data_IF_769106886626
#
_entry.id   IF_769106886626
#
_cell.length_a   1.000
_cell.length_b   1.000
_cell.length_c   1.000
_cell.angle_alpha   90.00
_cell.angle_beta   90.00
_cell.angle_gamma   90.00
#
_symmetry.space_group_name_H-M   'P 1'
#
loop_
_entity.id
_entity.type
_entity.pdbx_description
1 polymer ?
#
# COMPACT_ATOMS: atom_id res chain seq x y z
N UNK A 1 5.47 -1.87 -27.26
CA UNK A 1 4.48 -2.21 -26.28
C UNK A 1 3.26 -2.88 -26.92
N UNK A 2 2.62 -4.23 -26.65
CA UNK A 2 0.99 -4.67 -26.93
C UNK A 2 0.49 -5.10 -26.49
N UNK A 3 -1.09 -4.33 -26.72
CA UNK A 3 -2.22 -4.25 -26.37
C UNK A 3 -2.60 -5.55 -25.44
N UNK A 4 -3.13 -5.64 -24.47
CA UNK A 4 -3.63 -6.82 -23.12
C UNK A 4 -4.69 -6.63 -22.85
N UNK A 5 -5.32 -7.63 -22.60
CA UNK A 5 -6.99 -7.88 -21.93
C UNK A 5 -6.61 -7.74 -20.42
N UNK A 6 -7.29 -7.00 -19.64
CA UNK A 6 -7.34 -6.60 -18.17
C UNK A 6 -8.59 -6.68 -17.77
N UNK A 7 -8.50 -7.01 -16.62
CA UNK A 7 -10.22 -6.01 -15.55
C UNK A 7 -9.50 -5.08 -15.13
N UNK A 8 -9.85 -4.23 -15.15
CA UNK A 8 -9.99 -2.94 -14.64
C UNK A 8 -10.91 -2.07 -13.83
N UNK A 9 -10.67 -1.41 -12.72
CA UNK A 9 -11.28 -0.90 -11.98
C UNK A 9 -10.80 0.32 -11.76
N UNK A 10 -11.75 1.29 -12.39
CA UNK A 10 -11.72 2.83 -12.38
C UNK A 10 -12.28 3.64 -10.99
N UNK A 11 -11.91 4.10 -11.04
CA UNK A 11 -12.30 5.19 -9.60
C UNK A 11 -11.83 6.32 -9.07
N UNK A 12 -12.84 7.52 -8.81
CA UNK A 12 -12.99 8.29 -9.19
C UNK A 12 -13.20 8.78 -7.29
N UNK A 13 -12.35 9.29 -6.53
CA UNK A 13 -11.46 9.26 -5.38
C UNK A 13 -11.98 10.80 -4.98
N UNK A 14 -12.37 11.07 -3.89
CA UNK A 14 -12.00 12.65 -3.24
C UNK A 14 -11.04 13.10 -2.81
N UNK A 15 -11.04 14.87 -2.10
CA UNK A 15 -10.17 14.71 -1.12
C UNK A 15 -9.59 14.51 -0.03
N UNK A 16 -10.71 13.34 0.36
CA UNK A 16 -10.66 12.89 1.79
C UNK A 16 -10.53 11.09 1.64
N UNK A 17 -10.34 10.84 0.20
CA UNK A 17 -9.79 9.41 0.27
C UNK A 17 -11.23 8.59 0.11
N UNK A 18 -12.40 8.97 -0.37
CA UNK A 18 -13.71 8.51 -0.22
C UNK A 18 -13.76 8.28 -1.96
N UNK A 19 -14.21 7.09 -1.99
CA UNK A 19 -14.88 6.73 -3.33
C UNK A 19 -16.17 7.40 -3.76
N UNK A 20 -16.18 8.12 -4.82
CA UNK A 20 -17.65 9.15 -4.79
C UNK A 20 -18.04 7.98 -6.22
N UNK A 21 -17.13 7.78 -6.91
CA UNK A 21 -17.78 6.62 -8.08
C UNK A 21 -16.42 5.51 -8.48
N UNK A 22 -17.05 4.22 -8.93
CA UNK A 22 -16.41 3.29 -9.53
C UNK A 22 -17.32 2.51 -10.44
N UNK A 23 -16.30 1.88 -11.74
CA UNK A 23 -16.35 1.25 -12.52
C UNK A 23 -15.69 -0.22 -12.24
N UNK A 24 -16.03 -1.63 -12.58
CA UNK A 24 -15.17 -2.72 -13.03
C UNK A 24 -15.60 -2.76 -14.10
N UNK A 25 -14.79 -3.47 -15.01
CA UNK A 25 -15.49 -3.55 -16.50
C UNK A 25 -13.86 -4.49 -16.86
N UNK A 26 -13.66 -5.69 -17.76
CA UNK A 26 -12.99 -5.80 -19.07
C UNK A 26 -12.49 -4.22 -19.84
N UNK A 27 -11.49 -4.60 -20.07
CA UNK A 27 -10.33 -3.82 -20.69
C UNK A 27 -9.37 -3.93 -21.74
N UNK A 28 -9.04 -3.02 -22.39
CA UNK A 28 -7.55 -3.33 -22.83
C UNK A 28 -6.78 -1.87 -23.02
N UNK A 29 -5.33 -2.47 -22.10
CA UNK A 29 -4.02 -1.42 -21.73
C UNK A 29 -2.91 -1.81 -22.61
N UNK A 30 -2.25 -0.86 -22.54
CA UNK A 30 -0.83 -0.80 -23.66
C UNK A 30 -0.11 -0.13 -22.40
N UNK A 31 1.14 -0.72 -22.42
CA UNK A 31 2.03 -0.57 -21.55
C UNK A 31 3.01 0.92 -22.16
N UNK A 32 3.10 1.93 -21.24
CA UNK A 32 4.02 3.12 -22.22
C UNK A 32 5.37 2.85 -21.57
N UNK A 33 5.13 2.51 -20.54
CA UNK A 33 6.38 2.59 -19.46
C UNK A 33 6.62 1.23 -18.84
N UNK A 34 7.40 0.36 -18.33
CA UNK A 34 7.95 -0.63 -17.33
C UNK A 34 8.50 0.39 -16.35
N UNK A 35 8.07 0.54 -15.52
CA UNK A 35 8.67 1.45 -14.48
C UNK A 35 8.45 0.35 -13.56
N UNK A 36 10.30 0.79 -12.58
CA UNK A 36 10.76 -0.04 -11.68
C UNK A 36 10.30 1.03 -10.43
N UNK A 37 9.93 0.32 -9.11
CA UNK A 37 9.87 1.28 -7.79
C UNK A 37 11.20 2.42 -7.90
N UNK A 38 12.67 1.56 -8.04
CA UNK A 38 13.61 2.67 -8.08
C UNK A 38 13.74 3.94 -9.16
N UNK A 39 13.54 3.74 -10.39
CA UNK A 39 13.08 4.73 -11.23
C UNK A 39 11.65 5.65 -10.67
N UNK A 40 10.91 5.37 -9.99
CA UNK A 40 9.17 6.44 -9.40
C UNK A 40 10.27 7.04 -8.16
N UNK A 41 11.28 6.16 -7.38
CA UNK A 41 11.79 6.75 -6.20
C UNK A 41 12.64 7.75 -7.02
N UNK A 42 13.73 7.47 -7.92
CA UNK A 42 14.35 8.51 -8.38
C UNK A 42 13.54 9.63 -8.79
N UNK A 43 12.41 9.84 -9.42
CA UNK A 43 11.36 10.81 -10.06
C UNK A 43 10.97 11.33 -8.75
N UNK A 44 10.88 10.83 -7.92
CA UNK A 44 10.17 11.21 -6.63
C UNK A 44 10.72 12.53 -5.43
N UNK A 45 12.26 11.90 -5.77
CA UNK A 45 13.01 12.23 -4.75
C UNK A 45 13.68 13.33 -5.12
N UNK A 46 13.82 14.83 -5.01
CA UNK A 46 14.71 15.38 -5.04
C UNK A 46 16.11 15.60 -4.56
N UNK A 47 17.03 15.80 -5.69
CA UNK A 47 18.37 15.65 -5.38
C UNK A 47 18.94 14.06 -4.88
N UNK A 48 18.14 13.02 -5.09
CA UNK A 48 19.02 11.88 -5.62
C UNK A 48 19.55 11.88 -6.77
N UNK A 49 20.67 10.84 -6.84
CA UNK A 49 21.75 10.76 -7.98
C UNK A 49 20.46 9.95 -8.98
N UNK A 50 20.84 10.56 -10.11
CA UNK A 50 20.19 10.24 -10.68
C UNK A 50 18.32 10.60 -11.28
N UNK A 51 17.94 11.42 -10.39
CA UNK A 51 17.06 12.23 -10.42
C UNK A 51 16.75 12.99 -11.60
N UNK A 52 17.37 13.64 -12.05
CA UNK A 52 17.40 14.48 -13.43
C UNK A 52 16.65 13.07 -14.69
N UNK A 53 18.15 12.77 -14.92
CA UNK A 53 17.59 11.25 -16.14
C UNK A 53 17.15 10.86 -15.86
N UNK A 54 16.33 10.45 -14.34
CA UNK A 54 14.98 9.49 -14.40
C UNK A 54 13.09 10.48 -15.00
N UNK A 55 13.07 11.85 -14.85
CA UNK A 55 12.55 12.87 -15.20
C UNK A 55 12.59 12.89 -16.28
N UNK A 56 13.79 12.91 -17.25
CA UNK A 56 14.35 13.13 -18.99
C UNK A 56 13.55 12.03 -19.51
N UNK A 57 14.31 10.91 -19.01
CA UNK A 57 13.67 9.40 -19.45
C UNK A 57 12.36 9.23 -19.52
N UNK A 58 11.31 9.61 -18.77
CA UNK A 58 10.13 9.50 -18.45
C UNK A 58 9.07 10.53 -18.51
N UNK A 59 9.57 11.71 -18.94
CA UNK A 59 9.21 12.91 -19.08
C UNK A 59 7.53 13.22 -19.35
N UNK A 60 7.34 12.30 -20.38
CA UNK A 60 5.61 11.99 -20.76
C UNK A 60 4.86 11.71 -19.61
N UNK A 61 5.28 10.99 -18.74
CA UNK A 61 4.38 10.52 -17.19
C UNK A 61 4.69 11.22 -16.48
N UNK A 62 5.90 11.93 -15.61
CA UNK A 62 6.21 13.19 -15.08
C UNK A 62 5.24 13.24 -14.01
N UNK A 63 3.90 14.20 -14.73
CA UNK A 63 2.67 15.14 -14.15
C UNK A 63 1.93 13.58 -13.52
N UNK A 64 2.39 12.49 -14.07
CA UNK A 64 0.74 11.47 -13.86
C UNK A 64 1.82 11.00 -12.45
N UNK A 65 3.00 10.38 -12.25
CA UNK A 65 3.86 10.34 -11.05
C UNK A 65 3.70 11.20 -9.84
N UNK A 66 3.35 12.47 -9.91
CA UNK A 66 3.18 13.53 -9.08
C UNK A 66 2.07 13.62 -8.82
N UNK A 67 0.76 13.32 -9.58
CA UNK A 67 -0.47 13.21 -9.32
C UNK A 67 -1.04 11.73 -7.91
N UNK A 68 -0.29 10.66 -8.71
CA UNK A 68 -0.35 9.47 -8.39
C UNK A 68 0.39 9.43 -7.02
N UNK A 69 1.80 10.48 -7.06
CA UNK A 69 1.76 10.54 -5.13
C UNK A 69 0.67 11.59 -4.00
N UNK A 70 0.34 12.09 -4.76
CA UNK A 70 -0.71 13.45 -3.92
C UNK A 70 -2.09 12.38 -3.75
N UNK A 71 -2.15 11.26 -4.57
CA UNK A 71 -3.28 10.69 -4.42
C UNK A 71 -2.80 9.35 -2.95
N UNK A 72 -1.67 9.31 -3.10
CA UNK A 72 -1.26 8.19 -2.35
C UNK A 72 -1.08 8.49 -0.69
N UNK A 73 -0.85 10.13 -0.38
CA UNK A 73 -0.69 11.15 0.67
C UNK A 73 -1.86 10.95 0.89
N UNK A 74 -3.02 11.39 0.26
CA UNK A 74 -4.85 11.49 0.60
C UNK A 74 -5.05 10.31 1.59
N UNK A 75 -4.65 9.00 0.47
CA UNK A 75 -5.43 7.50 1.12
C UNK A 75 -4.51 7.07 2.39
N UNK A 76 -3.35 7.51 2.75
CA UNK A 76 -2.38 7.24 3.33
C UNK A 76 -2.90 7.73 4.82
N UNK A 77 -3.25 9.04 4.48
CA UNK A 77 -3.78 10.11 5.60
C UNK A 77 -5.21 9.40 5.93
N UNK A 78 -6.37 9.03 5.17
CA UNK A 78 -7.45 8.58 4.80
C UNK A 78 -7.30 7.48 5.68
N UNK A 79 -6.51 6.07 5.96
CA UNK A 79 -5.86 5.14 5.91
C UNK A 79 -5.60 5.06 7.89
N UNK A 80 -4.73 6.01 7.94
CA UNK A 80 -4.51 6.73 9.45
C UNK A 80 -5.37 6.90 10.22
N UNK A 81 -6.52 7.70 9.69
CA UNK A 81 -7.39 8.56 10.38
C UNK A 81 -8.07 6.93 10.37
N UNK A 82 -8.64 6.27 9.67
CA UNK A 82 -9.16 4.88 10.00
C UNK A 82 -9.08 3.82 11.32
N UNK A 83 -7.97 4.57 11.75
CA UNK A 83 -7.06 3.14 12.73
C UNK A 83 -5.74 2.46 12.32
N UNK A 84 -5.17 2.98 10.63
CA UNK A 84 -4.46 1.88 10.66
C UNK A 84 -3.18 1.72 11.34
N UNK A 85 -2.63 0.67 11.59
CA UNK A 85 -1.00 0.71 12.63
C UNK A 85 -0.10 -0.05 11.51
N UNK A 86 1.55 1.00 11.31
CA UNK A 86 1.98 0.73 10.47
C UNK A 86 3.21 0.07 11.47
N UNK A 87 3.55 -1.38 10.87
CA UNK A 87 4.63 -1.74 11.41
C UNK A 87 6.29 -1.66 10.98
N UNK A 88 6.75 -0.99 11.25
CA UNK A 88 8.18 -0.78 10.49
C UNK A 88 8.80 -2.30 10.11
N UNK A 89 8.31 -2.90 10.02
CA UNK A 89 8.61 -4.41 9.62
C UNK A 89 10.31 -4.30 8.33
N UNK A 90 11.31 -4.66 9.01
CA UNK A 90 12.34 -4.91 7.59
C UNK A 90 11.99 -6.07 6.64
N UNK A 91 11.86 -6.06 5.85
CA UNK A 91 12.22 -7.53 4.81
C UNK A 91 14.03 -7.33 4.40
N UNK A 92 13.91 -8.49 4.63
CA UNK A 92 15.63 -9.15 4.18
C UNK A 92 15.22 -9.13 2.76
N UNK A 93 16.58 -8.39 2.14
CA UNK A 93 16.82 -9.12 0.67
C UNK A 93 18.12 -9.89 0.66
N UNK A 94 18.04 -11.21 -0.10
CA UNK A 94 19.27 -11.99 -0.62
C UNK A 94 19.68 -11.16 -1.93
N UNK A 95 20.93 -11.01 -1.27
CA UNK A 95 21.58 -11.18 -3.15
C UNK A 95 22.41 -12.21 -3.49
N UNK A 96 22.19 -12.23 -4.66
CA UNK A 96 22.71 -13.74 -5.30
C UNK A 96 23.74 -13.49 -6.40
N UNK A 97 24.97 -14.06 -5.90
CA UNK A 97 25.78 -14.13 -7.56
C UNK A 97 25.16 -14.67 -8.33
N UNK A 98 26.16 -14.79 -9.51
CA UNK A 98 25.43 -14.97 -10.96
C UNK A 98 25.32 -16.56 -11.09
N UNK A 99 25.79 -16.95 -10.16
CA UNK A 99 25.19 -19.08 -10.17
C UNK A 99 24.58 -18.84 -9.18
N UNK A 100 23.30 -17.49 -8.75
CA UNK A 100 22.32 -18.10 -7.56
C UNK A 100 22.75 -18.07 -6.25
N UNK A 101 23.68 -18.19 -5.89
CA UNK A 101 24.25 -18.66 -4.63
C UNK A 101 24.37 -17.07 -3.82
N UNK A 102 23.57 -17.01 -2.58
CA UNK A 102 23.63 -16.13 -1.81
C UNK A 102 24.98 -15.52 -0.93
N UNK A 103 24.86 -14.06 -1.79
CA UNK A 103 26.18 -13.80 -1.39
C UNK A 103 26.29 -12.50 -0.05
N UNK A 104 24.94 -11.90 0.36
CA UNK A 104 24.39 -11.12 1.32
C UNK A 104 23.34 -10.88 1.58
N UNK A 105 22.63 -10.54 2.76
CA UNK A 105 20.95 -10.48 3.18
C UNK A 105 21.17 -8.92 3.94
N UNK A 106 20.65 -7.74 3.06
CA UNK A 106 20.64 -6.41 3.20
C UNK A 106 19.15 -6.26 3.51
N UNK A 107 19.18 -5.09 4.54
CA UNK A 107 17.79 -4.52 4.82
C UNK A 107 17.09 -3.96 3.76
N UNK A 108 15.63 -4.30 3.08
CA UNK A 108 15.30 -3.74 2.32
C UNK A 108 14.03 -2.90 2.59
N UNK A 109 14.60 -1.30 2.53
CA UNK A 109 13.64 -0.27 2.52
C UNK A 109 12.70 0.04 2.01
N UNK A 110 11.08 -0.07 2.66
CA UNK A 110 10.15 0.33 1.82
C UNK A 110 10.24 2.18 1.46
N UNK A 111 10.36 2.05 0.02
CA UNK A 111 10.21 3.59 0.14
C UNK A 111 8.90 4.24 -0.97
N UNK A 112 8.68 5.23 -0.94
CA UNK A 112 7.45 6.01 -1.08
C UNK A 112 6.55 5.20 -2.59
N UNK A 113 7.52 4.48 -3.81
CA UNK A 113 6.86 4.31 -4.76
C UNK A 113 6.54 2.88 -4.13
N UNK A 114 6.82 2.09 -3.60
CA UNK A 114 6.35 1.03 -2.76
C UNK A 114 5.16 1.09 -2.42
N UNK A 115 5.06 2.02 -1.36
CA UNK A 115 4.08 2.53 -0.67
C UNK A 115 2.40 2.76 -1.61
N UNK A 116 2.81 3.49 -2.58
CA UNK A 116 2.09 4.06 -3.33
C UNK A 116 1.39 3.29 -4.26
N UNK A 117 2.16 1.98 -4.32
CA UNK A 117 1.49 0.93 -5.10
C UNK A 117 0.33 0.26 -4.26
N UNK A 118 0.82 -0.15 -3.18
CA UNK A 118 0.45 -0.44 -1.72
C UNK A 118 -0.87 -0.07 -1.64
N UNK A 119 -0.81 1.31 -1.56
CA UNK A 119 -2.16 1.84 -1.45
C UNK A 119 -3.37 1.98 -2.44
N UNK A 120 -3.06 2.13 -3.55
CA UNK A 120 -3.70 1.80 -4.91
C UNK A 120 -3.80 0.37 -4.66
N UNK A 121 -3.34 -0.77 -3.80
CA UNK A 121 -4.11 -1.99 -4.03
C UNK A 121 -4.74 -1.98 -3.43
N UNK A 122 -4.50 -1.61 -1.96
CA UNK A 122 -5.44 -1.71 -1.04
C UNK A 122 -7.04 -1.12 -1.41
N UNK A 123 -7.14 0.16 -2.07
CA UNK A 123 -7.86 0.81 -2.49
C UNK A 123 -8.96 -0.21 -3.42
N UNK A 124 -8.69 -0.78 -4.25
CA UNK A 124 -9.31 -1.22 -5.62
C UNK A 124 -9.66 -2.74 -4.73
N UNK A 125 -8.37 -3.45 -3.70
CA UNK A 125 -9.45 -4.34 -3.08
C UNK A 125 -10.48 -4.39 -2.55
N UNK A 126 -10.64 -3.02 -1.53
CA UNK A 126 -11.60 -2.49 -0.74
C UNK A 126 -12.83 -2.42 -1.63
N UNK A 127 -12.91 -1.69 -2.88
CA UNK A 127 -13.59 -1.38 -3.44
C UNK A 127 -13.95 -2.35 -4.64
N UNK A 128 -13.53 -3.90 -5.32
CA UNK A 128 -13.96 -4.87 -5.54
C UNK A 128 -14.81 -5.56 -4.33
N UNK A 129 -14.32 -5.86 -3.60
CA UNK A 129 -14.72 -6.65 -2.27
C UNK A 129 -16.27 -5.86 -1.83
N UNK A 130 -16.71 -4.65 -2.05
CA UNK A 130 -17.59 -4.23 -1.38
C UNK A 130 -18.67 -4.27 -2.38
N UNK A 131 -17.88 -4.11 -3.96
CA UNK A 131 -19.22 -4.38 -4.96
C UNK A 131 -20.07 -5.57 -5.07
N UNK A 132 -18.75 -6.97 -4.96
CA UNK A 132 -19.91 -7.80 -4.82
C UNK A 132 -20.21 -8.59 -3.77
N UNK A 133 -19.92 -7.65 -2.15
CA UNK A 133 -20.81 -7.87 -1.26
C UNK A 133 -22.16 -6.73 -1.48
N UNK A 134 -22.13 -5.69 -1.90
CA UNK A 134 -23.47 -5.10 -2.38
C UNK A 134 -24.22 -5.87 -3.58
N UNK A 135 -23.65 -6.34 -4.73
CA UNK A 135 -24.56 -7.10 -5.61
C UNK A 135 -24.77 -8.85 -4.70
N UNK A 136 -24.56 -9.00 -3.68
CA UNK A 136 -24.81 -10.15 -3.28
C UNK A 136 -24.33 -11.15 -3.92
N UNK A 137 -23.09 -11.00 -4.55
CA UNK A 137 -22.78 -11.96 -5.43
C UNK A 137 -21.76 -13.06 -4.22
N UNK A 138 -21.27 -14.38 -4.58
CA UNK A 138 -20.74 -14.98 -4.25
C UNK A 138 -18.72 -14.69 -4.46
N UNK A 139 -17.82 -14.94 -2.86
CA UNK A 139 -16.80 -13.97 -3.16
C UNK A 139 -16.23 -15.19 -1.76
N UNK A 140 -14.76 -15.01 -2.18
CA UNK A 140 -13.47 -15.43 -1.37
C UNK A 140 -13.58 -14.30 -0.34
N UNK A 141 -13.72 -13.94 0.79
CA UNK A 141 -12.67 -13.04 1.37
C UNK A 141 -11.78 -13.24 2.73
N UNK A 142 -10.36 -12.64 2.59
CA UNK A 142 -9.94 -13.03 3.28
C UNK A 142 -9.87 -12.29 4.77
N UNK A 143 -10.49 -12.73 6.26
CA UNK A 143 -10.65 -12.36 7.26
C UNK A 143 -9.74 -12.66 8.41
N UNK A 144 -9.58 -11.75 9.40
CA UNK A 144 -9.18 -11.77 10.49
C UNK A 144 -10.03 -12.10 11.75
N UNK A 145 -9.74 -13.17 12.62
CA UNK A 145 -10.69 -13.33 14.04
C UNK A 145 -10.27 -12.39 14.78
N UNK A 146 -11.26 -11.66 15.45
CA UNK A 146 -10.08 -11.23 17.21
C UNK A 146 -9.40 -11.86 17.70
N UNK A 147 -8.32 -11.12 18.00
CA UNK A 147 -7.46 -11.89 18.87
C UNK A 147 -7.45 -13.02 20.04
N UNK A 148 -6.70 -13.83 19.98
CA UNK A 148 -7.22 -14.74 20.89
C UNK A 148 -6.79 -13.58 22.29
N UNK A 149 -7.79 -14.60 23.59
CA UNK A 149 -8.16 -13.96 24.59
C UNK A 149 -6.19 -13.76 25.35
N UNK A 150 -5.63 -15.05 25.17
CA UNK A 150 -4.37 -15.03 25.40
C UNK A 150 -3.34 -14.13 25.25
N UNK A 151 -3.54 -13.87 23.75
CA UNK A 151 -2.74 -12.81 23.11
C UNK A 151 -2.84 -11.74 23.49
N UNK A 152 -3.70 -11.36 23.27
CA UNK A 152 -4.50 -9.83 23.71
C UNK A 152 -4.56 -9.80 25.63
N UNK A 153 -4.07 -10.88 26.38
CA UNK A 153 -3.56 -10.84 27.67
C UNK A 153 -2.23 -10.10 27.84
N UNK A 154 -1.70 -10.62 26.68
CA UNK A 154 0.02 -10.28 27.01
C UNK A 154 0.72 -8.83 25.81
N UNK A 155 -0.64 -8.59 25.34
CA UNK A 155 -0.63 -7.00 24.78
C UNK A 155 -1.08 -6.30 26.23
N UNK A 156 -1.58 -6.34 26.56
CA UNK A 156 -1.99 -5.65 27.85
C UNK A 156 -0.69 -5.63 28.49
N UNK A 157 -0.51 -6.71 29.37
CA UNK A 157 1.07 -6.85 30.10
C UNK A 157 2.40 -5.61 29.09
N UNK A 158 2.42 -6.03 28.12
CA UNK A 158 3.63 -5.57 27.38
C UNK A 158 3.21 -4.17 27.35
N UNK A 159 1.98 -3.45 26.80
CA UNK A 159 1.56 -1.87 27.61
C UNK A 159 1.77 -1.63 28.64
N UNK A 160 1.41 -2.28 29.34
CA UNK A 160 1.54 -1.94 31.09
C UNK A 160 2.96 -1.46 31.42
N UNK A 161 3.76 -2.67 31.44
CA UNK A 161 5.44 -2.62 31.41
C UNK A 161 5.76 -1.34 30.41
N UNK A 162 5.36 -0.77 29.61
CA UNK A 162 5.74 0.31 28.91
C UNK A 162 5.84 1.32 29.16
N UNK A 163 4.12 1.49 30.13
CA UNK A 163 3.58 2.72 30.88
C UNK A 163 2.17 2.82 30.15
N UNK A 164 1.33 2.24 29.55
CA UNK A 164 0.20 2.60 28.36
C UNK A 164 -0.81 1.99 29.25
N UNK A 165 -1.52 2.28 29.95
CA UNK A 165 -2.72 2.09 30.32
C UNK A 165 -4.20 1.50 29.34
N UNK A 166 -4.43 0.22 28.65
CA UNK A 166 -5.16 -0.12 27.30
C UNK A 166 -6.77 -0.25 28.31
N UNK A 167 -7.81 0.03 27.96
CA UNK A 167 -8.98 -0.80 27.96
C UNK A 167 -9.05 -2.27 27.78
N UNK A 168 -10.14 -2.73 28.61
CA UNK A 168 -10.05 -4.38 28.30
C UNK A 168 -11.09 -5.24 27.22
N UNK A 169 -11.66 -3.69 26.26
CA UNK A 169 -12.00 -3.72 24.89
C UNK A 169 -11.22 -3.84 24.19
N UNK A 170 -10.99 -4.74 23.12
CA UNK A 170 -10.27 -4.87 21.84
C UNK A 170 -10.09 -3.85 21.08
N UNK A 171 -11.09 -3.22 20.82
CA UNK A 171 -11.21 -2.13 19.85
C UNK A 171 -10.85 -0.70 20.00
N UNK A 172 -10.93 -1.34 21.64
CA UNK A 172 -10.64 0.41 21.74
C UNK A 172 -8.72 0.56 21.77
N UNK A 173 -8.11 -0.57 21.95
CA UNK A 173 -6.76 -1.22 22.50
C UNK A 173 -6.25 -1.03 21.02
N UNK A 174 -6.66 -1.18 19.84
CA UNK A 174 -6.48 -1.15 18.28
C UNK A 174 -6.61 0.23 18.49
N UNK A 175 -7.36 0.82 18.28
CA UNK A 175 -7.30 2.81 18.34
C UNK A 175 -6.64 3.31 19.13
N UNK A 176 -5.98 2.70 20.76
CA UNK A 176 -4.61 3.27 20.71
C UNK A 176 -3.21 3.08 20.31
N UNK A 177 -3.12 2.40 19.14
CA UNK A 177 -1.86 2.12 18.64
C UNK A 177 -1.95 2.88 17.36
N UNK A 178 -3.21 3.31 16.72
CA UNK A 178 -3.07 3.99 15.58
C UNK A 178 -3.05 5.57 15.47
N UNK A 179 -2.88 6.00 16.76
CA UNK A 179 -2.49 7.64 17.41
C UNK A 179 -0.86 7.65 17.69
#
# INVERSE_FOLDING_TARGET
AQERLTMSCLMEIDDKGKIVSYKISPSVIKTTYRMTYNNVNKMIHQGQEGHREALENFSKITDSIKVAVELHEILETMRKDRGMIEFDESEAKIILDEKGHPIEIVKRDRDTAERMIESFMLMANETVALDFQNKKLPSLYRVHDNPKEKAFAKLMEAAANAGFSLNSDSHQAINFFAD
#
